data_IF_557748147632
#
_entry.id   IF_557748147632
#
_cell.length_a   1.000
_cell.length_b   1.000
_cell.length_c   1.000
_cell.angle_alpha   90.00
_cell.angle_beta   90.00
_cell.angle_gamma   90.00
#
_symmetry.space_group_name_H-M   'P 1'
#
loop_
_entity.id
_entity.type
_entity.pdbx_description
1 polymer ?
#
# COMPACT_ATOMS: atom_id res chain seq x y z
N UNK A 1 -34.89 2.84 -23.36
CA UNK A 1 -34.11 2.00 -22.52
C UNK A 1 -33.06 3.12 -23.38
N UNK A 2 -31.63 3.46 -21.70
CA UNK A 2 -30.47 3.28 -21.87
C UNK A 2 -29.35 2.22 -21.77
N UNK A 3 -28.67 1.71 -22.02
CA UNK A 3 -27.37 0.72 -21.98
C UNK A 3 -26.05 1.30 -22.12
N UNK A 4 -26.47 1.29 -20.63
CA UNK A 4 -24.52 1.89 -20.13
C UNK A 4 -23.95 0.65 -20.04
N UNK A 5 -22.41 0.68 -21.12
CA UNK A 5 -21.55 -0.21 -20.33
C UNK A 5 -21.25 -0.48 -19.00
N UNK A 6 -20.87 -1.88 -17.85
CA UNK A 6 -20.76 -1.73 -16.82
C UNK A 6 -19.49 -1.82 -17.35
N UNK A 7 -18.62 -0.01 -16.35
CA UNK A 7 -17.29 0.10 -16.12
C UNK A 7 -16.54 -0.77 -15.38
N UNK A 8 -15.54 -1.64 -16.18
CA UNK A 8 -14.83 -2.94 -15.16
C UNK A 8 -14.38 -2.23 -14.00
N UNK A 9 -14.53 -3.46 -12.96
CA UNK A 9 -13.83 -3.32 -11.56
C UNK A 9 -14.91 -2.40 -10.32
N UNK A 10 -15.89 -2.03 -11.15
CA UNK A 10 -16.52 -1.13 -10.27
C UNK A 10 -17.99 -1.35 -9.72
N UNK A 11 -18.94 -1.73 -9.19
CA UNK A 11 -20.16 -2.15 -9.10
C UNK A 11 -21.13 -1.53 -9.28
N UNK A 12 -22.32 -1.46 -9.58
CA UNK A 12 -23.32 -1.04 -9.62
C UNK A 12 -24.15 -0.03 -8.16
N UNK A 13 -24.48 0.72 -7.59
CA UNK A 13 -24.88 1.23 -6.44
C UNK A 13 -26.40 1.87 -6.61
N UNK A 14 -26.30 3.12 -7.84
CA UNK A 14 -27.93 3.56 -7.26
C UNK A 14 -27.97 4.65 -9.07
N UNK A 15 -29.36 4.69 -9.37
CA UNK A 15 -29.19 6.05 -10.37
C UNK A 15 -30.61 6.54 -9.62
N UNK A 16 -30.09 8.23 -9.54
CA UNK A 16 -31.32 9.06 -9.40
C UNK A 16 -31.60 10.21 -10.59
N UNK A 17 -32.77 10.58 -10.59
CA UNK A 17 -34.10 10.62 -9.75
C UNK A 17 -34.55 9.46 -9.89
N UNK A 18 -35.40 9.08 -8.70
CA UNK A 18 -36.34 7.87 -9.04
C UNK A 18 -36.88 7.03 -9.84
N UNK A 19 -37.52 8.43 -10.73
CA UNK A 19 -38.39 8.21 -12.05
C UNK A 19 -37.28 7.03 -12.69
N UNK A 20 -36.37 7.02 -12.77
CA UNK A 20 -35.47 6.36 -14.04
C UNK A 20 -35.05 5.17 -12.98
N UNK A 21 -35.42 3.98 -13.46
CA UNK A 21 -35.31 2.33 -13.44
C UNK A 21 -34.03 1.72 -13.59
N UNK A 22 -32.80 1.32 -13.00
CA UNK A 22 -31.64 0.57 -13.77
C UNK A 22 -31.13 -0.51 -13.23
N UNK A 23 -31.52 -1.55 -14.05
CA UNK A 23 -31.15 -3.00 -13.97
C UNK A 23 -30.02 -3.14 -13.62
N UNK A 24 -29.10 -4.38 -13.55
CA UNK A 24 -27.85 -4.59 -14.43
C UNK A 24 -28.29 -6.37 -14.79
N UNK A 25 -27.38 -5.89 -15.97
CA UNK A 25 -27.80 -7.22 -17.21
C UNK A 25 -26.26 -7.91 -17.64
N UNK A 26 -25.82 -8.88 -17.06
CA UNK A 26 -24.23 -8.78 -17.33
C UNK A 26 -23.80 -7.76 -16.96
N UNK A 27 -23.01 -7.47 -18.05
CA UNK A 27 -21.91 -5.94 -17.81
C UNK A 27 -22.17 -4.88 -18.38
N UNK A 28 -23.71 -5.21 -18.42
CA UNK A 28 -24.11 -3.81 -19.21
C UNK A 28 -25.46 -3.01 -18.10
N UNK A 29 -25.11 -1.94 -17.78
CA UNK A 29 -26.68 -1.09 -17.16
C UNK A 29 -27.85 -0.75 -17.82
N UNK A 30 -28.78 -1.21 -17.63
CA UNK A 30 -30.05 -0.83 -18.41
C UNK A 30 -31.33 0.15 -17.72
N UNK A 31 -31.15 1.16 -18.15
CA UNK A 31 -32.15 2.22 -17.06
C UNK A 31 -33.31 3.03 -18.21
N UNK A 32 -34.32 3.02 -17.95
CA UNK A 32 -35.86 2.78 -18.19
C UNK A 32 -36.11 4.43 -17.79
N UNK A 33 -35.73 5.20 -18.97
CA UNK A 33 -36.39 6.73 -19.37
C UNK A 33 -37.71 6.93 -19.40
N UNK A 34 -38.86 5.92 -19.60
CA UNK A 34 -40.18 6.21 -20.00
C UNK A 34 -40.39 5.62 -21.19
N UNK A 35 -41.33 4.80 -21.23
CA UNK A 35 -42.49 4.48 -22.26
C UNK A 35 -43.72 5.10 -22.29
N UNK A 36 -44.22 6.20 -23.16
CA UNK A 36 -42.88 6.35 -24.14
C UNK A 36 -42.39 7.37 -24.22
N UNK A 37 -40.90 7.79 -24.29
CA UNK A 37 -39.92 9.17 -24.26
C UNK A 37 -40.49 10.19 -25.24
N UNK A 38 -40.92 11.04 -24.44
CA UNK A 38 -41.69 12.06 -25.06
C UNK A 38 -40.86 13.02 -26.26
N UNK A 39 -41.38 13.54 -26.77
CA UNK A 39 -39.84 14.39 -27.87
C UNK A 39 -40.23 15.81 -27.06
N UNK A 40 -38.79 16.01 -27.46
CA UNK A 40 -38.04 17.68 -26.65
C UNK A 40 -37.75 17.23 -24.78
N UNK A 41 -37.89 15.89 -24.76
CA UNK A 41 -37.79 15.94 -23.25
C UNK A 41 -36.34 15.56 -22.89
N UNK A 42 -36.25 16.30 -21.40
CA UNK A 42 -34.51 15.57 -21.31
C UNK A 42 -34.94 15.36 -20.16
N UNK A 43 -33.83 14.23 -19.50
CA UNK A 43 -33.53 13.74 -18.49
C UNK A 43 -32.36 13.55 -18.24
N UNK A 44 -31.87 13.84 -17.08
CA UNK A 44 -30.44 13.72 -16.24
C UNK A 44 -30.29 12.63 -15.53
N UNK A 45 -29.40 11.85 -15.54
CA UNK A 45 -29.76 10.40 -14.70
C UNK A 45 -28.17 10.26 -14.36
N UNK A 46 -28.39 10.34 -12.63
CA UNK A 46 -26.51 10.19 -11.67
C UNK A 46 -26.68 8.52 -11.32
N UNK A 47 -25.85 8.31 -12.12
CA UNK A 47 -25.48 6.98 -12.39
C UNK A 47 -24.37 6.84 -11.22
N UNK A 48 -23.97 6.13 -9.93
CA UNK A 48 -23.30 6.16 -8.94
C UNK A 48 -22.72 4.44 -8.90
N UNK A 49 -21.64 4.52 -9.11
CA UNK A 49 -20.79 3.23 -9.02
C UNK A 49 -20.30 3.03 -7.87
N UNK A 50 -19.82 2.11 -7.21
CA UNK A 50 -18.55 1.81 -6.42
C UNK A 50 -17.87 1.25 -6.08
N UNK A 51 -16.27 1.07 -6.05
CA UNK A 51 -15.30 0.42 -6.07
C UNK A 51 -15.16 -1.19 -5.28
N UNK A 52 -14.88 -1.96 -6.18
CA UNK A 52 -15.18 -3.18 -6.09
C UNK A 52 -13.14 -4.18 -5.99
N UNK A 53 -12.92 -4.45 -7.22
CA UNK A 53 -11.41 -4.96 -7.09
C UNK A 53 -10.87 -4.09 -7.94
N UNK A 54 -10.40 -2.49 -7.40
CA UNK A 54 -9.61 -1.77 -8.17
C UNK A 54 -7.96 -2.02 -8.24
N UNK A 55 -7.31 -2.81 -9.31
CA UNK A 55 -5.93 -2.98 -9.55
C UNK A 55 -5.29 -1.15 -9.44
N UNK A 56 -4.02 -1.29 -9.32
CA UNK A 56 -3.60 0.23 -9.01
C UNK A 56 -3.11 0.36 -10.39
N UNK A 57 -2.87 -0.52 -11.56
CA UNK A 57 -2.53 -0.24 -12.99
C UNK A 57 -3.17 0.41 -13.66
N UNK A 58 -4.81 0.81 -12.93
CA UNK A 58 -6.23 1.14 -13.70
C UNK A 58 -5.93 2.76 -13.88
N UNK A 59 -5.70 3.26 -15.04
CA UNK A 59 -5.10 4.54 -15.48
C UNK A 59 -6.43 5.40 -16.23
N UNK A 60 -7.32 4.56 -16.66
CA UNK A 60 -8.59 4.63 -17.10
C UNK A 60 -9.77 3.74 -17.30
N UNK A 61 -10.84 4.58 -16.82
CA UNK A 61 -12.43 3.65 -17.25
C UNK A 61 -13.04 3.86 -18.56
N UNK A 62 -13.53 3.19 -19.21
CA UNK A 62 -13.90 3.17 -20.61
C UNK A 62 -15.51 2.49 -20.45
N UNK A 63 -16.33 3.58 -20.95
CA UNK A 63 -17.51 2.85 -20.95
C UNK A 63 -18.21 3.93 -22.14
N UNK A 64 -19.60 3.02 -22.59
CA UNK A 64 -20.51 3.33 -23.94
C UNK A 64 -21.54 3.62 -22.98
N UNK A 65 -22.36 4.51 -23.70
CA UNK A 65 -23.54 5.26 -23.86
C UNK A 65 -24.09 4.58 -25.24
N UNK A 66 -25.78 3.88 -24.80
CA UNK A 66 -26.15 3.37 -26.03
C UNK A 66 -28.04 3.85 -25.85
N UNK A 67 -28.59 4.65 -26.65
CA UNK A 67 -29.61 4.47 -26.59
C UNK A 67 -30.35 3.67 -27.56
N UNK A 68 -31.69 2.90 -26.81
CA UNK A 68 -32.01 1.82 -27.56
C UNK A 68 -33.82 1.78 -27.18
N UNK A 69 -34.42 1.81 -28.21
CA UNK A 69 -35.85 2.17 -28.61
C UNK A 69 -36.54 0.65 -29.38
N UNK A 70 -37.70 0.60 -29.11
CA UNK A 70 -38.27 -0.35 -29.77
C UNK A 70 -38.62 0.34 -31.29
N UNK A 71 -38.98 1.39 -31.52
CA UNK A 71 -39.38 2.48 -32.40
C UNK A 71 -37.63 2.37 -33.19
N UNK A 72 -38.67 2.24 -34.55
CA UNK A 72 -37.13 2.39 -35.77
C UNK A 72 -36.86 3.90 -35.99
N UNK A 73 -35.23 3.94 -35.44
CA UNK A 73 -34.65 5.03 -35.51
C UNK A 73 -33.18 5.26 -36.58
N UNK A 74 -33.06 5.81 -37.30
CA UNK A 74 -31.55 6.13 -38.13
C UNK A 74 -30.54 6.55 -37.52
N UNK A 75 -30.58 7.45 -36.81
CA UNK A 75 -29.35 7.86 -35.94
C UNK A 75 -29.33 8.08 -34.63
N UNK A 76 -29.28 6.81 -33.68
CA UNK A 76 -28.91 6.36 -32.83
C UNK A 76 -27.52 5.77 -32.53
N UNK A 77 -26.22 6.46 -32.67
CA UNK A 77 -24.99 6.01 -32.55
C UNK A 77 -24.60 6.03 -30.92
N UNK A 78 -23.79 4.87 -30.77
CA UNK A 78 -22.89 4.38 -29.31
C UNK A 78 -22.04 5.92 -29.23
N UNK A 79 -21.78 6.42 -27.84
CA UNK A 79 -20.80 7.37 -27.51
C UNK A 79 -20.31 6.93 -26.29
N UNK A 80 -18.80 7.22 -26.47
CA UNK A 80 -17.40 6.23 -25.69
C UNK A 80 -17.36 7.36 -24.67
N UNK A 81 -17.47 6.66 -23.28
CA UNK A 81 -16.81 7.99 -22.82
C UNK A 81 -15.57 7.81 -22.07
N UNK A 82 -14.72 8.46 -21.43
CA UNK A 82 -13.77 7.80 -20.92
C UNK A 82 -13.54 8.63 -19.84
N UNK A 83 -13.06 8.06 -18.43
CA UNK A 83 -12.61 8.51 -17.48
C UNK A 83 -11.16 8.27 -16.72
N UNK A 84 -10.41 9.26 -16.23
CA UNK A 84 -9.07 8.64 -15.36
C UNK A 84 -9.73 8.91 -14.14
N UNK A 85 -8.43 7.83 -14.03
CA UNK A 85 -8.71 7.46 -12.52
C UNK A 85 -7.25 8.01 -11.76
N UNK A 86 -7.44 7.98 -10.63
CA UNK A 86 -6.41 8.79 -9.68
C UNK A 86 -6.11 7.87 -8.61
N UNK A 87 -5.49 6.95 -8.15
CA UNK A 87 -5.62 6.51 -7.15
C UNK A 87 -4.22 6.96 -6.06
N UNK A 88 -4.72 7.16 -5.19
CA UNK A 88 -4.11 7.50 -3.97
C UNK A 88 -3.55 6.03 -2.71
N UNK A 89 -2.88 5.80 -2.56
CA UNK A 89 -2.42 5.07 -1.43
C UNK A 89 -2.06 5.65 -0.08
N UNK A 90 -2.54 5.35 0.92
CA UNK A 90 -2.16 6.09 2.34
C UNK A 90 -1.37 5.43 3.43
N UNK A 91 0.13 4.83 3.42
CA UNK A 91 0.31 4.56 4.55
C UNK A 91 0.68 4.83 5.53
N UNK A 92 1.57 4.47 6.67
CA UNK A 92 2.19 4.63 7.89
C UNK A 92 2.72 4.16 8.21
N UNK A 93 3.77 4.03 8.40
CA UNK A 93 5.08 3.43 9.64
C UNK A 93 5.10 4.40 10.94
N UNK A 94 5.07 2.94 11.52
CA UNK A 94 5.12 3.39 13.29
C UNK A 94 6.03 2.44 13.68
N UNK A 95 6.52 2.89 14.76
CA UNK A 95 7.29 2.38 15.99
C UNK A 95 7.24 1.65 16.61
N UNK A 96 6.93 0.82 16.89
CA UNK A 96 6.21 -0.02 18.70
C UNK A 96 7.08 -0.35 19.57
N UNK A 97 6.67 0.47 20.67
CA UNK A 97 7.98 0.56 21.80
C UNK A 97 9.23 1.42 21.47
N UNK A 98 9.85 1.82 22.41
CA UNK A 98 10.87 2.16 22.34
C UNK A 98 12.22 0.72 22.55
N UNK A 99 13.28 0.71 21.32
CA UNK A 99 14.00 0.01 21.31
C UNK A 99 14.84 -0.06 22.78
N UNK A 100 15.15 -1.26 23.13
CA UNK A 100 15.83 -1.02 24.22
C UNK A 100 17.44 0.44 24.53
N UNK A 101 18.12 0.24 25.28
CA UNK A 101 19.17 0.85 25.61
C UNK A 101 20.32 0.28 25.23
N UNK A 102 20.91 0.50 24.29
CA UNK A 102 22.45 0.14 24.14
C UNK A 102 23.38 0.93 24.72
N UNK A 103 24.53 1.23 25.30
CA UNK A 103 25.55 2.40 25.63
C UNK A 103 27.15 2.10 24.97
N UNK A 104 27.50 2.36 24.18
CA UNK A 104 28.88 2.25 23.59
C UNK A 104 30.28 1.69 24.95
N UNK A 105 29.78 0.31 25.09
CA UNK A 105 30.51 -0.12 26.11
C UNK A 105 31.62 -1.14 25.48
N UNK A 106 32.68 -1.95 26.53
CA UNK A 106 33.52 -2.47 26.17
C UNK A 106 34.81 -2.32 25.30
N UNK A 107 35.89 -2.93 25.48
CA UNK A 107 37.13 -2.89 24.64
C UNK A 107 36.87 -2.88 23.27
N UNK A 108 37.52 -2.19 22.81
CA UNK A 108 37.95 -1.29 21.25
C UNK A 108 38.78 -2.19 20.53
N UNK A 109 37.99 -3.18 19.58
CA UNK A 109 38.22 -4.34 19.08
C UNK A 109 38.92 -3.51 17.41
N UNK A 110 39.46 -3.68 16.25
CA UNK A 110 39.39 -3.32 15.12
C UNK A 110 38.52 -4.47 14.54
N UNK A 111 37.75 -3.76 13.13
CA UNK A 111 36.46 -4.55 11.89
C UNK A 111 37.13 -5.98 12.12
N UNK A 112 38.52 -6.34 11.90
CA UNK A 112 39.11 -7.21 11.12
C UNK A 112 38.92 -8.47 12.39
N UNK A 113 38.75 -8.28 13.78
CA UNK A 113 39.01 -9.03 14.85
C UNK A 113 37.52 -9.30 15.60
N UNK A 114 36.69 -8.33 14.86
CA UNK A 114 34.89 -8.83 15.35
C UNK A 114 34.80 -10.32 14.71
N UNK A 115 34.53 -11.50 15.38
CA UNK A 115 33.76 -12.67 15.38
C UNK A 115 32.30 -12.86 15.58
N UNK A 116 32.12 -12.48 16.37
CA UNK A 116 30.27 -12.44 16.48
C UNK A 116 29.38 -11.48 17.38
N UNK A 117 28.78 -11.15 16.81
CA UNK A 117 27.47 -9.81 16.83
C UNK A 117 27.52 -9.59 18.29
N UNK A 118 28.10 -10.04 19.17
CA UNK A 118 28.53 -10.22 20.67
C UNK A 118 30.06 -8.81 20.96
N UNK A 119 30.41 -8.78 19.59
CA UNK A 119 31.69 -8.34 20.05
C UNK A 119 31.53 -6.98 19.12
N UNK A 120 30.35 -6.52 18.46
CA UNK A 120 30.17 -5.20 18.03
C UNK A 120 28.92 -4.80 19.19
N UNK A 121 28.46 -5.26 19.78
CA UNK A 121 27.63 -4.23 21.09
C UNK A 121 25.72 -5.24 21.63
N UNK A 122 25.40 -4.72 22.36
CA UNK A 122 24.29 -5.02 22.52
C UNK A 122 23.43 -5.02 21.58
N UNK A 123 22.15 -5.75 21.74
CA UNK A 123 21.10 -6.01 20.54
C UNK A 123 19.94 -5.20 21.22
N UNK A 124 19.66 -4.37 19.48
CA UNK A 124 18.39 -4.06 20.03
C UNK A 124 17.62 -4.37 18.54
N UNK A 125 16.02 -4.33 19.13
CA UNK A 125 15.25 -4.57 18.55
C UNK A 125 14.01 -3.21 18.20
N UNK A 126 14.29 -3.26 16.84
CA UNK A 126 13.04 -2.36 16.35
C UNK A 126 11.67 -2.87 16.17
N UNK A 127 11.14 -2.85 16.04
CA UNK A 127 9.06 -2.93 15.91
C UNK A 127 8.68 -1.99 15.11
N UNK A 128 8.75 -2.59 13.73
CA UNK A 128 8.12 -1.45 13.13
C UNK A 128 6.87 -1.88 12.73
N UNK A 129 5.28 -1.26 12.54
CA UNK A 129 4.26 -1.67 12.21
C UNK A 129 3.86 -0.77 11.29
N UNK A 130 3.48 -1.52 9.86
CA UNK A 130 2.75 -0.99 8.61
C UNK A 130 1.48 -0.45 8.66
N UNK A 131 0.98 0.66 8.89
CA UNK A 131 -0.44 0.76 8.51
C UNK A 131 -1.01 1.20 7.10
N UNK A 132 -1.64 -0.01 6.29
CA UNK A 132 -2.28 0.82 5.25
C UNK A 132 -3.61 1.20 5.70
N UNK A 133 -4.08 2.50 5.14
CA UNK A 133 -5.20 3.03 5.16
C UNK A 133 -6.51 2.81 4.32
N UNK A 134 -7.34 2.35 4.49
CA UNK A 134 -8.38 2.37 3.44
C UNK A 134 -8.97 1.10 2.78
N UNK A 135 -9.36 1.06 1.52
CA UNK A 135 -9.35 -0.78 1.28
C UNK A 135 -8.11 -1.34 0.93
N UNK A 136 -8.09 -2.54 1.18
CA UNK A 136 -6.54 -3.25 0.88
C UNK A 136 -7.04 -3.31 -0.63
N UNK A 137 -5.51 -3.18 -1.05
CA UNK A 137 -5.06 -3.55 -2.30
C UNK A 137 -5.26 -5.05 -3.35
N UNK A 138 -5.82 -5.13 -4.47
CA UNK A 138 -6.16 -6.43 -4.91
C UNK A 138 -5.30 -7.56 -4.61
N UNK A 139 -5.07 -9.02 -4.86
CA UNK A 139 -4.31 -9.88 -4.53
C UNK A 139 -2.98 -9.65 -5.53
N UNK A 140 -2.96 -8.80 -6.56
CA UNK A 140 -1.39 -8.33 -7.57
C UNK A 140 -0.69 -7.36 -7.18
N UNK A 141 -1.04 -6.53 -6.51
CA UNK A 141 -0.24 -5.14 -5.61
C UNK A 141 0.86 -5.29 -4.97
N UNK A 142 2.38 -5.30 -5.39
CA UNK A 142 3.08 -5.26 -4.76
C UNK A 142 3.27 -3.93 -4.08
N UNK A 143 3.37 -3.46 -2.48
CA UNK A 143 3.87 -2.81 -2.12
C UNK A 143 5.19 -3.41 -0.79
N UNK A 144 5.78 -1.50 -1.43
CA UNK A 144 7.22 -1.64 -0.98
C UNK A 144 7.52 -0.94 0.01
N UNK A 145 7.87 -0.82 0.91
CA UNK A 145 8.43 0.03 2.02
C UNK A 145 10.20 0.50 2.40
N UNK A 146 10.29 1.65 1.99
CA UNK A 146 11.69 2.31 2.04
C UNK A 146 11.83 2.38 3.30
N UNK A 147 12.82 2.53 4.46
CA UNK A 147 13.25 3.31 5.37
C UNK A 147 15.01 3.51 5.09
N UNK A 148 15.23 4.36 5.74
CA UNK A 148 16.66 4.92 5.75
C UNK A 148 16.79 3.81 7.25
N UNK A 149 18.12 2.99 7.02
CA UNK A 149 18.76 2.91 8.30
C UNK A 149 19.95 3.43 8.66
N UNK A 150 20.18 3.62 9.80
CA UNK A 150 21.46 4.45 10.43
C UNK A 150 22.53 3.57 11.07
N UNK A 151 23.40 3.09 9.53
CA UNK A 151 24.28 2.00 9.58
C UNK A 151 25.17 3.08 10.55
N UNK A 152 25.82 4.04 9.93
CA UNK A 152 27.32 4.81 10.66
C UNK A 152 26.66 6.12 10.97
N UNK A 153 27.86 6.74 11.80
CA UNK A 153 28.01 8.34 12.21
C UNK A 153 28.64 8.53 11.43
N UNK A 154 28.67 10.36 11.01
CA UNK A 154 29.30 10.84 10.10
C UNK A 154 31.02 10.73 10.28
N UNK A 155 31.48 10.37 11.09
CA UNK A 155 32.84 9.86 10.96
C UNK A 155 33.31 8.56 11.05
N UNK A 156 32.49 8.01 9.95
CA UNK A 156 32.67 6.99 9.02
C UNK A 156 32.65 5.47 10.26
N UNK A 157 32.31 5.83 11.51
CA UNK A 157 32.37 4.52 12.59
C UNK A 157 30.61 4.14 12.26
N UNK A 158 30.51 2.67 12.74
CA UNK A 158 29.30 2.28 13.09
C UNK A 158 28.92 2.20 14.27
N UNK A 159 27.51 2.68 14.12
CA UNK A 159 26.18 2.47 14.53
C UNK A 159 25.60 1.58 14.86
N UNK A 160 24.71 1.42 13.92
CA UNK A 160 24.05 -0.01 13.81
C UNK A 160 24.30 -1.34 13.58
N UNK A 161 24.84 -1.84 13.59
CA UNK A 161 24.86 -3.23 12.76
C UNK A 161 23.52 -4.17 12.46
N UNK A 162 23.34 -4.05 11.32
CA UNK A 162 21.64 -4.23 10.72
C UNK A 162 22.13 -5.77 10.72
N UNK A 163 21.47 -6.89 11.64
CA UNK A 163 21.86 -8.42 11.81
C UNK A 163 20.66 -9.44 10.89
N UNK A 164 19.22 -9.14 11.04
CA UNK A 164 18.35 -9.45 10.70
C UNK A 164 17.16 -8.95 10.33
N UNK A 165 16.27 -9.18 9.05
CA UNK A 165 15.16 -8.27 9.18
C UNK A 165 14.43 -9.47 8.90
N UNK A 166 12.91 -9.21 9.88
CA UNK A 166 12.11 -10.35 9.79
C UNK A 166 10.67 -9.70 9.66
N UNK A 167 9.71 -10.23 8.93
CA UNK A 167 8.34 -9.86 8.61
C UNK A 167 7.38 -11.22 8.77
N UNK A 168 6.58 -10.42 9.34
CA UNK A 168 5.51 -10.92 9.77
C UNK A 168 4.26 -10.47 9.18
N UNK A 169 2.82 -11.57 8.61
CA UNK A 169 1.95 -10.87 8.20
C UNK A 169 1.64 -10.52 6.57
N UNK A 170 2.56 -11.23 6.12
CA UNK A 170 2.83 -11.49 4.61
C UNK A 170 3.34 -12.66 3.88
N UNK A 171 2.56 -13.35 3.10
CA UNK A 171 2.71 -14.72 2.47
C UNK A 171 4.53 -15.25 1.97
N UNK A 172 5.38 -13.68 1.93
CA UNK A 172 7.22 -14.41 1.50
C UNK A 172 7.92 -13.90 3.04
N UNK A 173 8.32 -14.39 3.49
CA UNK A 173 9.17 -14.60 5.23
C UNK A 173 10.59 -13.96 4.63
N UNK A 174 11.13 -13.41 3.83
CA UNK A 174 11.84 -12.26 3.36
C UNK A 174 12.05 -11.41 2.73
N UNK A 175 13.02 -10.54 3.12
CA UNK A 175 13.21 -9.06 2.85
C UNK A 175 14.82 -8.87 2.39
N UNK A 176 15.14 -8.62 1.21
CA UNK A 176 16.34 -8.48 0.88
C UNK A 176 16.46 -7.16 0.47
N UNK A 177 17.14 -5.96 0.88
CA UNK A 177 17.26 -5.32 0.78
C UNK A 177 18.19 -4.59 -0.15
N UNK A 178 18.86 -4.51 -1.32
CA UNK A 178 19.83 -4.02 -2.53
C UNK A 178 20.99 -3.38 -1.21
N UNK A 179 22.24 -3.86 -2.28
CA UNK A 179 23.38 -3.46 -1.32
C UNK A 179 24.17 -4.24 -0.23
N UNK A 180 23.49 -5.56 -0.05
CA UNK A 180 23.65 -6.73 0.57
C UNK A 180 24.18 -6.03 2.81
N UNK A 181 23.02 -5.38 2.48
CA UNK A 181 23.95 -4.15 4.19
C UNK A 181 22.90 -4.94 5.26
N UNK A 182 22.72 -6.34 4.99
CA UNK A 182 22.07 -7.40 6.66
C UNK A 182 22.88 -8.35 6.60
N UNK A 183 24.10 -7.81 7.75
CA UNK A 183 24.82 -8.89 8.25
C UNK A 183 26.53 -9.09 7.29
N UNK A 184 26.96 -8.28 6.58
CA UNK A 184 27.87 -7.80 5.79
C UNK A 184 29.16 -8.38 5.85
N UNK A 185 29.64 -8.52 7.99
CA UNK A 185 30.64 -9.48 7.94
C UNK A 185 30.04 -11.00 8.19
N UNK A 186 29.30 -11.07 7.99
CA UNK A 186 28.76 -12.52 8.16
C UNK A 186 28.80 -13.11 9.21
N UNK A 187 28.55 -12.49 9.96
CA UNK A 187 29.45 -12.14 11.78
C UNK A 187 28.18 -13.55 12.59
N UNK A 188 28.35 -14.04 13.35
CA UNK A 188 27.28 -15.28 14.12
C UNK A 188 26.74 -14.68 14.76
N UNK A 189 25.21 -15.16 14.84
CA UNK A 189 24.69 -14.58 15.71
C UNK A 189 24.38 -15.51 17.06
N UNK A 190 25.00 -14.82 18.45
CA UNK A 190 24.92 -14.95 19.77
C UNK A 190 23.51 -15.89 20.48
N UNK A 191 23.52 -17.25 20.60
CA UNK A 191 22.49 -17.73 21.14
C UNK A 191 21.45 -17.19 22.22
N UNK A 192 21.97 -16.02 22.74
CA UNK A 192 21.46 -15.23 24.03
C UNK A 192 20.49 -14.37 23.07
N UNK A 193 21.42 -14.07 22.44
CA UNK A 193 20.53 -12.77 21.38
C UNK A 193 19.35 -14.06 20.88
N UNK A 194 19.65 -15.47 20.56
CA UNK A 194 18.73 -15.90 19.61
C UNK A 194 17.41 -16.04 20.73
N UNK A 195 17.30 -16.32 21.90
CA UNK A 195 16.39 -16.63 22.83
C UNK A 195 16.18 -15.31 23.24
N UNK A 196 16.52 -14.23 23.45
CA UNK A 196 15.98 -12.83 24.05
C UNK A 196 15.06 -12.30 22.32
N UNK A 197 14.97 -12.66 21.32
CA UNK A 197 14.14 -12.16 20.14
C UNK A 197 12.92 -13.16 20.46
N UNK A 198 12.66 -14.52 21.07
CA UNK A 198 11.97 -14.98 21.57
C UNK A 198 10.58 -14.62 22.58
N UNK A 199 11.33 -13.78 23.23
CA UNK A 199 10.84 -12.92 24.58
C UNK A 199 10.35 -12.03 24.14
N UNK A 200 10.68 -10.81 23.31
CA UNK A 200 10.02 -10.09 22.66
C UNK A 200 8.68 -10.16 21.86
N UNK A 201 8.21 -11.64 22.43
CA UNK A 201 6.74 -11.30 21.79
C UNK A 201 5.51 -11.50 22.66
N UNK A 202 6.55 -11.30 24.06
CA UNK A 202 5.49 -10.88 25.26
C UNK A 202 5.83 -9.64 25.84
N UNK A 203 4.74 -8.80 25.87
CA UNK A 203 5.08 -7.03 26.34
C UNK A 203 5.78 -6.77 27.68
N UNK A 204 6.63 -6.10 27.43
CA UNK A 204 7.19 -5.51 29.13
C UNK A 204 6.24 -4.11 29.35
N UNK A 205 5.31 -3.90 29.59
CA UNK A 205 4.64 -3.06 30.65
C UNK A 205 5.84 -2.14 31.50
N UNK A 206 6.63 -0.86 31.32
CA UNK A 206 7.36 -0.33 32.41
C UNK A 206 8.02 1.56 31.42
N UNK A 207 7.37 1.87 32.27
CA UNK A 207 7.07 3.28 32.23
C UNK A 207 8.85 3.80 32.35
N UNK A 208 9.31 4.25 32.07
CA UNK A 208 10.74 4.80 31.75
C UNK A 208 11.28 5.92 30.63
N UNK A 209 12.12 6.90 31.10
CA UNK A 209 11.31 8.61 30.13
C UNK A 209 12.39 8.01 28.79
N UNK A 210 11.70 8.39 27.77
CA UNK A 210 11.74 8.31 26.48
C UNK A 210 13.56 9.48 26.18
N UNK A 211 14.35 8.94 25.14
CA UNK A 211 14.91 9.67 24.83
C UNK A 211 14.53 9.86 22.97
N UNK A 212 14.47 11.00 22.43
CA UNK A 212 14.34 11.61 21.68
C UNK A 212 14.86 11.21 19.95
N UNK A 213 14.48 10.10 19.82
CA UNK A 213 14.85 9.55 18.69
C UNK A 213 13.93 10.32 17.72
N UNK A 214 13.56 11.67 17.72
CA UNK A 214 13.15 12.11 16.06
C UNK A 214 13.05 11.26 15.00
N UNK A 215 12.23 10.31 14.70
CA UNK A 215 11.99 9.56 13.79
C UNK A 215 11.41 10.66 13.08
N UNK A 216 11.60 11.54 12.19
CA UNK A 216 11.02 12.17 11.52
C UNK A 216 9.66 12.11 11.05
N UNK A 217 8.67 12.56 11.40
CA UNK A 217 6.96 12.12 11.72
C UNK A 217 6.83 12.92 10.23
N UNK A 218 7.19 12.36 8.58
CA UNK A 218 7.53 13.06 7.96
C UNK A 218 6.47 11.84 7.26
N UNK A 219 4.98 12.86 6.87
CA UNK A 219 4.14 11.93 6.50
C UNK A 219 4.50 12.19 5.04
N UNK A 220 5.14 11.29 4.42
CA UNK A 220 5.28 11.14 3.26
C UNK A 220 4.39 10.64 2.36
N UNK A 221 3.53 11.66 1.18
CA UNK A 221 2.72 10.79 0.34
C UNK A 221 3.41 10.75 -0.64
N UNK A 222 3.44 9.15 -0.96
CA UNK A 222 4.80 8.34 -2.32
C UNK A 222 3.22 8.78 -3.07
N UNK A 223 3.39 9.52 -4.53
CA UNK A 223 2.61 8.78 -5.65
C UNK A 223 3.09 8.27 -6.30
N UNK A 224 3.20 6.99 -6.36
CA UNK A 224 3.50 5.55 -7.38
C UNK A 224 3.40 6.27 -8.52
N UNK A 225 4.69 6.95 -9.54
CA UNK A 225 4.81 6.96 -10.63
C UNK A 225 5.61 5.85 -11.05
N UNK A 226 4.64 5.27 -12.18
CA UNK A 226 5.51 4.32 -12.65
C UNK A 226 6.81 4.93 -13.43
N UNK A 227 8.44 4.86 -13.09
CA UNK A 227 9.23 5.16 -14.09
C UNK A 227 9.27 3.87 -14.95
N UNK A 228 9.09 4.87 -16.59
CA UNK A 228 9.33 3.66 -17.84
C UNK A 228 10.62 3.76 -17.73
N UNK A 229 11.39 2.64 -17.80
CA UNK A 229 12.82 1.72 -18.01
C UNK A 229 12.68 1.73 -19.97
N UNK A 230 13.87 2.95 -20.08
CA UNK A 230 14.74 2.51 -21.20
C UNK A 230 15.79 2.36 -21.15
N UNK A 231 16.28 1.47 -22.04
CA UNK A 231 17.73 1.85 -22.90
C UNK A 231 18.79 0.31 -22.15
#
# INVERSE_FOLDING_TARGET
MVLVSHPCCFLFQSAEPEPVQCSVEGDSLLCELGNPFRSNQEVQVLIRFQPNEINLDIREIQTVIQLSTLSEQADVSPVFISMLVKISLQASLTLVGAPGHASFSGHVIGESAIKGTEDVGGLLVFTLQVHIHGKRLGHHDNLQVLFDWPKEVSNGKWLLYLTEIQINGTSNSGCFPPGNVINPLNLMLSEENRKRRSLGEQGSDGEAPSPLLHLLNQRKSYTLGQGQGQG
#
